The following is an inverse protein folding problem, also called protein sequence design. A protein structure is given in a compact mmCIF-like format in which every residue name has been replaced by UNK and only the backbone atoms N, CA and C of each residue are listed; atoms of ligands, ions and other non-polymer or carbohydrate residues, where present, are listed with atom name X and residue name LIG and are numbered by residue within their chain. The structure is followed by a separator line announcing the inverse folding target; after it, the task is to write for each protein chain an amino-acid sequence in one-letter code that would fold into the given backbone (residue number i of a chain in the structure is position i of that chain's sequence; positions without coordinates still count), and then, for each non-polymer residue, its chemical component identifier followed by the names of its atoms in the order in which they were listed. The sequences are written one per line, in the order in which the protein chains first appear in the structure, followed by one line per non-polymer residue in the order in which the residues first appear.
data_IF_805751552244
#
_entry.id   IF_805751552244
#
_cell.length_a   1.000
_cell.length_b   1.000
_cell.length_c   1.000
_cell.angle_alpha   90.00
_cell.angle_beta   90.00
_cell.angle_gamma   90.00
#
_symmetry.space_group_name_H-M   'P 1'
#
loop_
_entity.id
_entity.type
_entity.pdbx_description
1 polymer ?
#
# COMPACT_ATOMS: atom_id res chain seq x y z
N UNK A 1 18.21 22.57 22.53
CA UNK A 1 16.60 21.18 22.20
C UNK A 1 17.76 20.26 22.76
N UNK A 2 17.38 19.51 23.90
CA UNK A 2 17.79 18.54 24.48
C UNK A 2 17.93 17.38 23.71
N UNK A 3 19.30 16.88 23.18
CA UNK A 3 19.58 15.69 22.62
C UNK A 3 19.13 14.24 23.43
N UNK A 4 19.25 14.18 24.74
CA UNK A 4 18.60 12.64 25.25
C UNK A 4 17.07 13.06 25.06
N UNK A 5 16.64 14.29 25.67
CA UNK A 5 14.38 13.94 25.51
C UNK A 5 14.10 14.24 24.06
N UNK A 6 14.95 14.54 23.14
CA UNK A 6 14.25 14.31 21.97
C UNK A 6 14.33 12.83 21.11
N UNK A 7 15.48 12.02 21.76
CA UNK A 7 16.15 10.65 21.84
C UNK A 7 14.50 9.48 22.54
N UNK A 8 14.34 10.10 23.45
CA UNK A 8 13.55 9.42 24.45
C UNK A 8 11.84 9.51 23.79
N UNK A 9 11.44 10.86 23.40
CA UNK A 9 10.40 11.03 22.90
C UNK A 9 10.53 10.87 21.54
N UNK A 10 11.21 10.16 20.77
CA UNK A 10 11.86 9.51 19.14
C UNK A 10 10.79 7.74 19.56
N UNK A 11 11.65 7.33 20.68
CA UNK A 11 11.65 5.88 20.99
C UNK A 11 10.43 5.69 21.24
N UNK A 12 9.86 6.48 22.07
CA UNK A 12 8.39 6.14 23.12
C UNK A 12 7.07 6.19 21.29
N UNK A 13 7.43 6.92 20.22
CA UNK A 13 6.43 7.40 19.47
C UNK A 13 6.90 6.63 18.20
N UNK A 14 8.25 6.49 17.77
CA UNK A 14 8.26 5.87 16.34
C UNK A 14 8.98 4.13 16.31
N UNK A 15 9.28 3.80 17.96
CA UNK A 15 9.62 2.22 17.79
C UNK A 15 8.63 1.59 17.89
N UNK A 16 7.46 1.78 18.17
CA UNK A 16 6.51 1.23 18.45
C UNK A 16 5.83 0.63 16.82
N UNK A 17 6.43 1.42 15.70
CA UNK A 17 5.80 1.60 14.52
C UNK A 17 7.21 0.41 13.53
N UNK A 18 8.03 -0.26 13.90
CA UNK A 18 9.13 -0.66 13.50
C UNK A 18 8.00 -2.12 12.67
N UNK A 19 7.29 -2.51 12.99
CA UNK A 19 6.54 -3.51 12.52
C UNK A 19 6.25 -3.38 11.16
N UNK A 20 5.23 -2.50 11.07
CA UNK A 20 4.19 -1.68 10.04
C UNK A 20 5.35 -1.38 9.15
N UNK A 21 6.86 -0.78 9.79
CA UNK A 21 7.64 0.00 9.10
C UNK A 21 8.38 -1.41 8.21
N UNK A 22 8.41 -1.96 8.84
CA UNK A 22 9.34 -3.45 8.21
C UNK A 22 8.47 -4.57 6.97
N UNK A 23 6.74 -4.27 7.79
CA UNK A 23 6.09 -5.24 6.76
C UNK A 23 5.99 -3.79 5.48
N UNK A 24 5.74 -3.28 5.47
CA UNK A 24 5.40 -1.99 4.66
C UNK A 24 7.16 -1.89 3.61
N UNK A 25 7.96 -2.25 3.81
CA UNK A 25 9.40 -2.12 3.09
C UNK A 25 9.30 -3.56 2.52
N UNK A 26 9.50 -4.90 3.61
CA UNK A 26 8.91 -5.78 2.84
C UNK A 26 7.89 -6.66 1.58
N UNK A 27 6.97 -5.92 1.60
CA UNK A 27 6.42 -5.71 0.74
C UNK A 27 6.87 -4.78 -0.60
N UNK A 28 7.43 -3.98 -0.18
CA UNK A 28 7.80 -3.03 -1.71
C UNK A 28 9.18 -3.40 -1.98
N UNK A 29 9.74 -4.19 -1.46
CA UNK A 29 11.40 -4.77 -1.66
C UNK A 29 11.22 -6.03 -2.74
N UNK A 30 10.06 -6.90 -1.71
CA UNK A 30 9.95 -8.05 -2.46
C UNK A 30 11.08 -9.20 -1.86
N UNK A 31 12.12 -8.72 -1.10
CA UNK A 31 13.05 -9.69 -0.43
C UNK A 31 13.67 -8.80 0.99
N UNK A 32 14.00 -9.85 2.08
CA UNK A 32 14.23 -9.72 3.22
C UNK A 32 15.50 -8.33 3.06
N UNK A 33 16.55 -8.44 2.54
CA UNK A 33 17.75 -7.68 2.80
C UNK A 33 17.52 -6.80 2.72
N UNK A 34 16.91 -5.97 1.33
CA UNK A 34 16.56 -4.78 0.80
C UNK A 34 15.32 -4.09 1.98
N UNK A 35 14.63 -4.97 2.54
CA UNK A 35 13.70 -4.59 3.17
C UNK A 35 13.91 -4.21 4.46
N UNK A 36 15.80 -4.75 5.00
CA UNK A 36 16.45 -3.86 6.27
C UNK A 36 16.76 -2.98 6.07
N UNK A 37 17.73 -2.99 5.02
CA UNK A 37 18.15 -2.14 4.94
C UNK A 37 16.96 -0.76 4.15
N UNK A 38 16.02 -0.59 3.38
CA UNK A 38 15.33 0.70 3.63
C UNK A 38 14.83 0.79 4.95
N UNK A 39 14.41 0.17 5.90
CA UNK A 39 13.76 0.13 7.22
C UNK A 39 14.68 0.78 7.64
N UNK A 40 16.18 0.50 7.80
CA UNK A 40 17.29 1.27 8.67
C UNK A 40 17.49 2.56 8.30
N UNK A 41 17.46 2.49 6.67
CA UNK A 41 17.85 4.50 6.32
C UNK A 41 16.65 5.22 6.54
N UNK A 42 15.82 4.52 6.66
CA UNK A 42 14.05 4.93 7.01
C UNK A 42 13.91 5.83 7.82
N UNK A 43 14.11 4.56 9.23
CA UNK A 43 14.43 5.03 10.93
C UNK A 43 15.70 6.35 10.98
N UNK A 44 16.87 6.04 10.12
CA UNK A 44 17.42 7.12 10.24
C UNK A 44 17.78 8.60 9.72
N UNK A 45 16.44 8.70 8.63
CA UNK A 45 15.69 9.89 8.50
C UNK A 45 14.69 10.17 9.10
N UNK A 46 13.84 9.49 9.57
CA UNK A 46 12.50 9.53 10.84
C UNK A 46 13.54 10.78 12.00
N UNK A 47 14.38 10.35 12.18
CA UNK A 47 15.50 10.72 13.38
C UNK A 47 15.45 12.25 13.41
N UNK A 48 16.41 11.80 12.29
CA UNK A 48 16.66 13.49 11.48
C UNK A 48 15.58 14.37 11.35
N UNK A 49 13.84 13.94 10.61
CA UNK A 49 13.05 14.80 11.02
C UNK A 49 12.06 15.04 12.25
N UNK A 50 12.73 14.23 12.85
CA UNK A 50 11.88 14.26 14.10
C UNK A 50 11.50 15.45 14.33
N UNK A 51 13.05 16.30 14.52
CA UNK A 51 12.68 17.55 15.20
C UNK A 51 11.08 18.59 14.73
N UNK A 52 11.22 18.21 13.35
CA UNK A 52 10.28 18.93 12.70
C UNK A 52 8.55 18.17 12.71
N UNK A 53 8.67 16.90 13.27
CA UNK A 53 7.12 16.24 13.55
C UNK A 53 6.28 17.34 13.97
N UNK A 54 5.42 17.56 13.93
CA UNK A 54 4.44 18.31 14.94
C UNK A 54 3.06 17.48 14.45
N UNK A 55 2.71 16.38 13.99
CA UNK A 55 2.03 15.44 14.29
C UNK A 55 1.31 14.47 15.53
N UNK A 56 0.29 14.21 15.37
CA UNK A 56 -0.21 13.23 16.35
C UNK A 56 -0.21 11.90 15.90
N UNK A 57 -0.02 11.53 14.40
CA UNK A 57 -0.17 10.36 13.67
C UNK A 57 1.31 10.10 13.34
N UNK A 58 2.87 9.37 14.26
CA UNK A 58 3.79 9.31 13.60
C UNK A 58 3.50 7.88 13.13
N UNK A 59 2.96 6.85 12.75
CA UNK A 59 2.68 5.60 12.18
C UNK A 59 2.32 6.35 10.57
N UNK A 60 1.41 6.91 10.20
CA UNK A 60 1.21 7.41 8.53
C UNK A 60 2.69 8.03 8.52
N UNK A 61 3.47 9.10 9.09
CA UNK A 61 4.24 9.69 9.10
C UNK A 61 5.63 8.98 8.67
N UNK A 62 5.91 7.90 9.54
CA UNK A 62 6.84 6.70 9.22
C UNK A 62 6.46 6.19 7.92
N UNK A 63 5.26 5.46 7.63
CA UNK A 63 5.59 4.78 6.72
C UNK A 63 5.73 5.76 5.42
N UNK A 64 4.94 6.72 5.13
CA UNK A 64 5.63 8.05 4.05
C UNK A 64 6.85 8.09 3.90
N UNK A 65 7.68 7.96 5.13
CA UNK A 65 9.11 8.17 5.27
C UNK A 65 10.14 6.75 4.61
N UNK A 66 9.20 5.58 5.12
CA UNK A 66 9.58 4.13 4.28
C UNK A 66 9.52 4.27 2.71
N UNK A 67 8.57 4.46 2.54
CA UNK A 67 7.79 4.43 1.02
C UNK A 67 9.04 5.03 0.52
N UNK A 68 9.12 6.35 0.60
CA UNK A 68 9.75 7.36 0.13
C UNK A 68 11.36 6.93 -0.14
N UNK A 69 11.66 6.41 1.20
CA UNK A 69 13.28 6.06 1.14
C UNK A 69 13.37 4.55 0.21
N UNK A 70 12.56 3.89 -0.29
CA UNK A 70 12.37 2.60 -1.12
C UNK A 70 12.53 3.63 -2.32
N UNK A 71 11.84 4.18 -2.69
CA UNK A 71 11.50 4.68 -4.26
C UNK A 71 13.45 5.49 -4.65
N UNK A 72 13.83 6.05 -4.00
CA UNK A 72 14.89 7.29 -3.65
C UNK A 72 16.05 5.70 -3.36
N UNK A 73 15.46 4.69 -3.02
CA UNK A 73 17.03 3.48 -3.41
C UNK A 73 16.65 2.50 -5.16
N UNK A 74 15.37 2.20 -4.83
CA UNK A 74 15.28 2.22 -6.35
C UNK A 74 15.81 2.99 -7.33
N UNK A 75 15.59 4.31 -7.43
CA UNK A 75 16.03 5.52 -8.25
C UNK A 75 17.25 5.30 -8.60
N UNK A 76 17.92 5.36 -7.29
CA UNK A 76 20.01 5.34 -7.28
C UNK A 76 20.21 3.62 -8.09
N UNK A 77 19.23 2.96 -7.73
CA UNK A 77 19.68 1.64 -8.45
C UNK A 77 19.78 1.56 -9.66
N UNK A 78 18.65 2.39 -10.24
CA UNK A 78 17.91 2.00 -11.88
C UNK A 78 19.09 3.19 -12.57
N UNK A 79 19.48 4.61 -11.95
CA UNK A 79 20.30 5.27 -12.08
C UNK A 79 21.86 4.27 -12.43
N UNK A 80 22.29 3.85 -11.63
CA UNK A 80 23.66 2.50 -10.93
C UNK A 80 23.77 1.93 -12.07
N UNK A 81 22.68 0.96 -12.59
CA UNK A 81 22.20 0.20 -13.64
C UNK A 81 21.81 0.30 -15.21
N UNK A 82 22.43 0.91 -15.87
CA UNK A 82 22.49 0.65 -17.53
C UNK A 82 22.80 -0.81 -17.67
N UNK A 83 22.63 -1.88 -16.78
CA UNK A 83 22.69 -3.53 -17.32
C UNK A 83 22.16 -3.95 -16.15
N UNK A 84 21.21 -4.86 -17.23
CA UNK A 84 20.14 -5.94 -16.50
C UNK A 84 19.34 -6.21 -15.50
N UNK A 85 18.15 -5.55 -15.30
CA UNK A 85 17.18 -6.03 -14.21
C UNK A 85 16.41 -7.46 -14.49
N UNK A 86 17.29 -8.42 -14.39
CA UNK A 86 16.23 -9.65 -13.98
C UNK A 86 15.46 -8.91 -12.65
N UNK A 87 13.99 -8.90 -12.76
CA UNK A 87 12.85 -9.14 -11.87
C UNK A 87 13.23 -10.36 -10.84
N UNK A 88 13.92 -9.59 -9.65
CA UNK A 88 14.58 -10.76 -8.55
C UNK A 88 13.75 -11.34 -8.29
N UNK A 89 13.09 -12.71 -7.75
CA UNK A 89 12.55 -13.59 -7.61
C UNK A 89 12.34 -13.09 -6.42
N UNK A 90 11.36 -12.71 -5.65
CA UNK A 90 10.62 -12.39 -4.58
C UNK A 90 10.22 -13.66 -3.56
N UNK A 91 11.49 -13.18 -2.66
CA UNK A 91 11.82 -14.16 -1.36
C UNK A 91 10.12 -14.48 -0.79
N UNK A 92 9.77 -15.58 -0.68
CA UNK A 92 8.19 -15.62 -0.41
C UNK A 92 8.65 -16.53 1.19
N UNK A 93 9.18 -16.20 1.62
CA UNK A 93 10.04 -16.36 3.20
C UNK A 93 8.82 -15.62 4.15
N UNK A 94 7.80 -16.48 4.61
CA UNK A 94 6.77 -15.21 5.72
C UNK A 94 7.09 -14.82 6.46
N UNK A 95 6.69 -13.87 7.13
CA UNK A 95 6.99 -13.17 8.52
C UNK A 95 6.40 -13.93 9.29
N UNK A 96 6.80 -14.48 10.56
CA UNK A 96 6.67 -15.92 11.17
C UNK A 96 5.02 -15.03 11.85
N UNK A 97 3.84 -15.33 11.10
CA UNK A 97 2.86 -14.93 12.27
C UNK A 97 2.41 -15.63 13.00
N UNK A 98 2.99 -16.17 14.46
CA UNK A 98 2.24 -16.66 15.30
C UNK A 98 0.73 -16.43 15.61
N UNK A 99 -0.39 -16.80 14.95
CA UNK A 99 -1.26 -16.70 15.74
C UNK A 99 -1.66 -18.10 16.58
N UNK A 100 -1.70 -17.83 18.00
CA UNK A 100 -2.55 -19.35 18.55
C UNK A 100 -3.31 -20.12 17.46
N UNK A 101 -3.23 -21.07 17.35
CA UNK A 101 -3.98 -22.06 16.80
C UNK A 101 -4.23 -23.21 17.65
N UNK A 102 -5.29 -23.24 17.93
CA UNK A 102 -5.37 -24.51 19.14
C UNK A 102 -5.69 -26.14 18.13
N UNK A 103 -5.55 -26.01 17.08
CA UNK A 103 -6.00 -27.19 16.12
C UNK A 103 -4.59 -27.90 14.99
N UNK A 104 -4.36 -28.63 14.80
CA UNK A 104 -2.86 -28.53 13.68
C UNK A 104 -3.34 -28.84 12.21
N UNK A 105 -4.63 -29.31 12.14
CA UNK A 105 -5.22 -29.45 11.10
C UNK A 105 -5.32 -27.99 10.26
N UNK A 106 -6.15 -27.48 11.13
CA UNK A 106 -6.66 -26.19 11.05
C UNK A 106 -5.21 -25.09 10.90
N UNK A 107 -4.66 -25.57 11.73
CA UNK A 107 -3.25 -24.67 11.65
C UNK A 107 -2.77 -24.67 10.01
N UNK A 108 -2.34 -26.05 9.66
CA UNK A 108 -1.76 -26.72 8.33
C UNK A 108 -2.60 -25.63 7.31
N UNK A 109 -4.01 -25.68 7.00
CA UNK A 109 -4.82 -24.97 6.01
C UNK A 109 -4.78 -23.50 5.97
N UNK A 110 -4.80 -22.81 7.42
CA UNK A 110 -4.32 -21.94 7.32
C UNK A 110 -3.30 -21.37 7.21
N UNK A 111 -2.28 -22.00 7.34
CA UNK A 111 -0.73 -21.41 6.52
C UNK A 111 -0.78 -21.91 5.26
N UNK A 112 -1.65 -22.61 4.42
CA UNK A 112 -1.15 -22.86 3.16
C UNK A 112 -1.95 -21.55 2.39
N UNK A 113 -3.23 -21.08 2.72
CA UNK A 113 -4.09 -20.07 2.82
C UNK A 113 -3.14 -18.93 2.94
N UNK A 114 -2.62 -18.46 3.85
CA UNK A 114 -1.50 -17.13 3.91
C UNK A 114 -0.48 -17.78 3.54
N UNK A 115 -0.06 -18.76 2.95
CA UNK A 115 1.12 -18.91 1.48
C UNK A 115 0.63 -18.28 0.19
N UNK A 116 -0.45 -18.78 -0.05
CA UNK A 116 -1.24 -18.93 -0.86
C UNK A 116 -1.95 -16.93 -1.09
N UNK A 117 -2.46 -16.12 -0.32
CA UNK A 117 -2.26 -15.09 -0.49
C UNK A 117 -1.45 -14.02 -0.74
N UNK A 118 0.22 -14.57 0.20
CA UNK A 118 1.61 -13.77 0.13
C UNK A 118 1.81 -13.96 -1.57
N UNK A 119 1.88 -15.09 -2.00
CA UNK A 119 1.95 -15.58 -3.20
C UNK A 119 1.49 -14.57 -4.43
N UNK A 120 0.68 -14.94 -3.85
CA UNK A 120 -0.54 -13.13 -4.94
C UNK A 120 -0.47 -12.59 -5.06
N UNK A 121 -0.70 -11.46 -3.56
CA UNK A 121 0.17 -10.52 -3.40
C UNK A 121 1.63 -9.90 -4.19
N UNK A 122 2.42 -10.49 -4.07
CA UNK A 122 3.65 -10.83 -4.56
C UNK A 122 3.54 -10.40 -6.07
N UNK A 123 2.71 -11.14 -7.00
CA UNK A 123 2.02 -11.03 -8.13
C UNK A 123 2.17 -9.85 -8.81
N UNK A 124 1.21 -9.15 -7.55
CA UNK A 124 0.59 -7.97 -7.55
C UNK A 124 1.27 -6.55 -8.30
N UNK A 125 1.33 -5.70 -9.51
CA UNK A 125 1.80 -4.48 -9.39
C UNK A 125 1.95 -3.93 -8.31
N UNK A 126 3.18 -3.28 -8.14
CA UNK A 126 3.73 -2.16 -7.03
C UNK A 126 2.77 -1.19 -6.34
N UNK A 127 1.79 -0.45 -7.71
CA UNK A 127 1.30 0.48 -7.08
C UNK A 127 -0.26 -0.51 -7.05
N UNK A 128 -0.88 -1.19 -6.83
CA UNK A 128 -1.70 -2.31 -6.72
C UNK A 128 -1.34 -2.49 -4.71
N UNK A 129 -0.51 -3.45 -5.09
CA UNK A 129 0.23 -3.91 -3.77
C UNK A 129 -0.16 -3.36 -2.83
N UNK A 130 0.96 -2.19 -2.80
CA UNK A 130 1.05 -1.00 -1.71
C UNK A 130 -0.30 -0.69 -0.77
N UNK A 131 -1.70 -0.06 -2.09
CA UNK A 131 -2.57 0.53 -1.46
C UNK A 131 -3.19 -0.89 -0.86
N UNK A 132 -3.40 -1.90 -0.97
CA UNK A 132 -3.90 -3.03 -0.18
C UNK A 132 -3.22 -3.46 1.01
N UNK A 133 -1.88 -3.57 1.00
CA UNK A 133 -0.91 -3.49 2.39
C UNK A 133 -1.10 -2.67 2.73
N UNK A 134 -1.56 -1.56 3.26
CA UNK A 134 -1.86 0.31 3.76
C UNK A 134 -2.89 -0.22 4.19
N UNK A 135 -3.93 -0.26 3.35
CA UNK A 135 -5.54 -0.89 3.58
C UNK A 135 -5.91 -2.04 4.32
N UNK A 136 -5.13 -3.14 4.23
CA UNK A 136 -5.70 -4.40 4.32
C UNK A 136 -4.66 -4.95 5.86
N UNK A 137 -3.22 -4.91 5.84
CA UNK A 137 -2.64 -5.21 6.54
C UNK A 137 -2.07 -4.30 7.84
N UNK A 138 -2.00 -2.66 7.27
CA UNK A 138 -1.65 -1.68 8.05
C UNK A 138 -3.17 -0.78 8.74
N UNK A 139 -4.24 -1.15 8.17
CA UNK A 139 -5.98 -0.67 8.48
C UNK A 139 -5.82 0.86 8.52
N UNK A 140 -4.98 1.28 7.46
CA UNK A 140 -5.12 2.88 7.59
C UNK A 140 -6.17 3.34 6.67
N UNK A 141 -6.73 4.61 7.30
CA UNK A 141 -7.67 5.18 6.27
C UNK A 141 -7.17 5.84 5.24
N UNK A 142 -8.18 5.72 4.04
CA UNK A 142 -7.79 6.06 2.47
C UNK A 142 -7.05 7.44 2.50
N UNK A 143 -7.14 8.25 3.79
CA UNK A 143 -6.88 9.58 3.32
C UNK A 143 -5.45 9.65 3.65
N UNK A 144 -5.03 9.05 4.89
CA UNK A 144 -3.42 8.20 5.39
C UNK A 144 -2.93 7.66 4.22
N UNK A 145 -3.50 7.06 3.42
CA UNK A 145 -2.90 5.88 2.48
C UNK A 145 -2.98 6.81 1.26
N UNK A 146 -3.62 7.87 0.79
CA UNK A 146 -3.52 8.93 0.00
C UNK A 146 -2.67 10.20 0.54
N UNK A 147 -1.84 10.38 1.41
CA UNK A 147 -0.85 11.03 2.34
C UNK A 147 0.75 10.05 1.58
N UNK A 148 0.53 8.92 2.25
CA UNK A 148 1.72 8.05 2.27
C UNK A 148 2.02 7.78 0.03
N UNK A 149 0.94 7.43 -0.12
CA UNK A 149 1.15 7.10 -1.44
C UNK A 149 1.59 8.58 -2.42
N UNK A 150 1.17 9.63 -2.21
CA UNK A 150 1.11 11.13 -2.65
C UNK A 150 0.34 11.04 -4.00
N UNK A 151 -1.04 9.99 -3.76
CA UNK A 151 -2.13 10.48 -4.70
C UNK A 151 -3.30 10.74 -4.25
N UNK A 152 -4.75 11.19 -5.50
CA UNK A 152 -5.44 11.67 -4.58
C UNK A 152 -6.59 10.29 -3.96
N UNK A 153 -6.96 10.74 -3.10
CA UNK A 153 -7.91 10.07 -2.25
C UNK A 153 -8.90 8.66 -3.43
N UNK A 154 -9.69 9.36 -4.26
CA UNK A 154 -10.61 8.77 -5.47
C UNK A 154 -9.28 7.65 -6.05
N UNK A 155 -8.27 8.18 -6.29
CA UNK A 155 -6.68 7.39 -7.03
C UNK A 155 -6.72 6.16 -5.83
N UNK A 156 -6.87 6.35 -4.48
CA UNK A 156 -6.57 5.16 -3.37
C UNK A 156 -7.61 4.12 -3.41
N UNK A 157 -9.26 4.82 -3.54
CA UNK A 157 -10.25 3.91 -3.86
C UNK A 157 -10.25 3.11 -5.67
N UNK A 158 -9.71 3.64 -6.31
CA UNK A 158 -9.43 2.71 -7.51
C UNK A 158 -8.53 2.25 -7.67
N UNK A 159 -7.35 2.22 -7.41
CA UNK A 159 -6.24 1.06 -6.84
C UNK A 159 -7.01 -0.12 -6.26
N UNK A 160 -7.33 0.33 -5.24
CA UNK A 160 -7.75 -0.63 -3.79
C UNK A 160 -9.11 -1.92 -4.79
N UNK A 161 -9.61 -1.02 -5.47
CA UNK A 161 -11.21 -1.88 -6.17
C UNK A 161 -10.65 -2.78 -6.96
N UNK A 162 -9.88 -2.11 -7.87
CA UNK A 162 -8.78 -2.80 -9.10
C UNK A 162 -7.54 -3.75 -8.64
N UNK A 163 -7.28 -3.80 -7.32
CA UNK A 163 -6.11 -4.53 -6.85
C UNK A 163 -7.00 -5.54 -5.99
N UNK A 164 -7.60 -5.78 -5.47
CA UNK A 164 -8.97 -6.74 -4.88
C UNK A 164 -9.40 -7.71 -6.01
N UNK A 165 -9.78 -7.15 -7.29
CA UNK A 165 -9.91 -8.11 -8.35
C UNK A 165 -8.82 -8.61 -8.85
N UNK A 166 -7.55 -8.11 -8.67
CA UNK A 166 -6.67 -8.65 -9.34
C UNK A 166 -6.23 -9.75 -8.60
N UNK A 167 -6.29 -9.60 -6.64
CA UNK A 167 -5.51 -10.43 -5.87
C UNK A 167 -6.86 -11.80 -6.20
N UNK A 168 -7.97 -11.60 -6.27
CA UNK A 168 -8.85 -12.90 -6.41
C UNK A 168 -8.41 -13.27 -7.51
N UNK A 169 -8.19 -13.01 -8.81
CA UNK A 169 -7.85 -13.52 -9.69
C UNK A 169 -6.96 -14.18 -9.87
N UNK A 170 -5.55 -14.32 -9.15
CA UNK A 170 -4.40 -14.50 -8.98
C UNK A 170 -4.95 -15.65 -7.81
N UNK A 171 -5.24 -15.15 -6.70
CA UNK A 171 -5.54 -16.68 -5.36
C UNK A 171 -6.50 -17.60 -6.47
N UNK A 172 -7.17 -17.56 -6.89
CA UNK A 172 -8.12 -17.88 -8.38
C UNK A 172 -7.24 -19.01 -8.88
N UNK A 173 -6.08 -18.46 -9.94
CA UNK A 173 -5.45 -19.08 -10.24
C UNK A 173 -4.53 -19.76 -10.19
N UNK A 174 -3.91 -19.51 -9.09
CA UNK A 174 -3.10 -20.29 -7.88
C UNK A 174 -3.76 -21.68 -7.35
N UNK A 175 -4.68 -21.20 -7.16
CA UNK A 175 -5.13 -22.72 -6.41
C UNK A 175 -5.75 -23.60 -7.32
N UNK A 176 -5.30 -23.66 -9.00
CA UNK A 176 -5.84 -24.21 -10.18
C UNK A 176 -7.46 -24.31 -10.25
N UNK A 177 -7.88 -23.58 -9.63
CA UNK A 177 -9.39 -23.28 -9.98
C UNK A 177 -9.67 -22.16 -11.09
N UNK A 178 -10.33 -22.61 -12.69
CA UNK A 178 -10.80 -22.05 -13.92
C UNK A 178 -11.19 -20.57 -13.35
N UNK A 179 -10.83 -19.66 -13.65
CA UNK A 179 -11.28 -18.21 -13.40
C UNK A 179 -12.69 -18.10 -13.87
N UNK A 180 -13.70 -18.29 -13.33
CA UNK A 180 -14.66 -17.64 -13.53
C UNK A 180 -14.98 -16.38 -14.08
N UNK A 181 -15.27 -16.47 -15.38
CA UNK A 181 -15.33 -15.48 -15.86
C UNK A 181 -15.89 -14.30 -15.48
N UNK A 182 -15.19 -13.40 -14.88
CA UNK A 182 -16.07 -11.90 -14.01
C UNK A 182 -16.87 -11.43 -15.16
N UNK A 183 -18.54 -11.82 -14.97
CA UNK A 183 -19.55 -11.26 -15.94
C UNK A 183 -18.83 -9.98 -16.04
N UNK A 184 -19.48 -9.13 -17.71
CA UNK A 184 -19.14 -7.90 -17.55
C UNK A 184 -19.51 -7.26 -17.17
N UNK A 185 -18.74 -5.94 -16.48
CA UNK A 185 -19.77 -5.27 -15.64
C UNK A 185 -20.69 -4.24 -16.64
N UNK A 186 -21.79 -4.80 -16.74
CA UNK A 186 -23.26 -3.65 -16.94
C UNK A 186 -22.53 -2.11 -16.68
N UNK A 187 -22.21 -1.85 -18.26
CA UNK A 187 -22.23 -0.13 -18.38
C UNK A 187 -23.85 0.01 -18.31
N UNK A 188 -24.38 0.34 -17.19
CA UNK A 188 -25.40 0.95 -16.74
C UNK A 188 -25.35 2.76 -18.00
N UNK A 189 -25.69 2.40 -19.17
CA UNK A 189 -25.96 3.64 -20.02
C UNK A 189 -26.57 5.06 -19.45
N UNK A 190 -25.31 5.72 -19.42
CA UNK A 190 -25.85 6.94 -18.79
C UNK A 190 -26.97 7.56 -20.23
N UNK A 191 -27.50 7.50 -20.59
CA UNK A 191 -28.25 7.71 -21.70
C UNK A 191 -29.76 8.14 -20.97
N UNK A 192 -30.05 8.75 -19.97
CA UNK A 192 -30.96 9.98 -19.97
C UNK A 192 -30.64 11.16 -18.94
N UNK A 193 -30.22 12.08 -19.44
CA UNK A 193 -30.11 13.50 -19.20
C UNK A 193 -31.27 14.35 -19.86
N UNK A 194 -32.09 14.74 -19.69
CA UNK A 194 -32.76 15.70 -20.52
C UNK A 194 -32.10 16.46 -20.93
N UNK A 195 -31.73 16.92 -21.70
CA UNK A 195 -31.38 18.50 -22.15
C UNK A 195 -31.91 19.48 -21.62
N UNK A 196 -30.85 20.56 -20.93
CA UNK A 196 -31.74 21.85 -20.07
C UNK A 196 -31.89 22.78 -21.24
N UNK A 197 -33.12 23.33 -20.34
CA UNK A 197 -34.13 24.14 -20.94
C UNK A 197 -32.51 25.70 -21.43
N UNK A 198 -32.72 26.19 -22.29
CA UNK A 198 -32.65 27.17 -22.60
C UNK A 198 -33.07 28.73 -21.81
N UNK A 199 -32.64 29.32 -20.60
CA UNK A 199 -33.65 30.68 -20.40
C UNK A 199 -33.71 31.65 -21.28
N UNK A 200 -35.06 31.62 -20.84
CA UNK A 200 -36.28 32.40 -22.11
C UNK A 200 -35.93 34.39 -21.98
N UNK A 201 -35.73 34.49 -22.94
CA UNK A 201 -35.69 36.54 -23.61
C UNK A 201 -37.35 36.60 -22.55
N UNK A 202 -36.62 37.73 -21.77
CA UNK A 202 -37.53 38.44 -21.23
C UNK A 202 -37.74 39.65 -21.54
N UNK A 203 -38.33 39.86 -22.80
CA UNK A 203 -38.16 41.22 -23.89
C UNK A 203 -39.38 42.14 -22.89
N UNK A 204 -38.68 43.61 -21.38
CA UNK A 204 -39.34 44.45 -21.34
C UNK A 204 -39.61 45.45 -22.29
N UNK A 205 -41.21 45.40 -22.63
CA UNK A 205 -41.75 46.73 -23.16
C UNK A 205 -42.20 47.62 -21.93
N UNK A 206 -41.62 48.61 -22.18
CA UNK A 206 -42.61 49.67 -21.53
C UNK A 206 -43.57 50.32 -22.59
N UNK A 207 -44.56 50.95 -22.04
CA UNK A 207 -44.30 52.40 -21.93
C UNK A 207 -44.89 52.90 -20.59
#
# INVERSE_FOLDING_TARGET
MDAPATRRRFDALVLPHLDAAYNLARWLCGNTGDAEDVVQEAFLRAFRLFGSFRGDQPRPWLLAIVRNTWFTTCEKRRGAAETDYEEGEMDTALPDWHGAATDPEQWLMREEDVRLVHAALARLPVVFREVIVLRELEELHYRDIARIAQIPVGTVMSRLARGRRMLAATVTALRGEVPVAAAPAERQDLADVPPAHPPGDTKHGLP
#
